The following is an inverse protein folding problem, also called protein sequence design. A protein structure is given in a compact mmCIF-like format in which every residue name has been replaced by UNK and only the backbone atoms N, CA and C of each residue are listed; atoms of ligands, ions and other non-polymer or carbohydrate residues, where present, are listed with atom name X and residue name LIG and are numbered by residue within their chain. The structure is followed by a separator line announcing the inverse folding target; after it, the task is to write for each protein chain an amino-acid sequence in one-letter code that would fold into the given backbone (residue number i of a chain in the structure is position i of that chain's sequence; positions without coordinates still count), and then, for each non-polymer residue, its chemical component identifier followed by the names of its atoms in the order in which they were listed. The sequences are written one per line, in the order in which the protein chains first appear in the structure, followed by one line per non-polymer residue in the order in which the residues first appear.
data_IF_859494745782
#
_entry.id   IF_859494745782
#
_cell.length_a   1.000
_cell.length_b   1.000
_cell.length_c   1.000
_cell.angle_alpha   90.00
_cell.angle_beta   90.00
_cell.angle_gamma   90.00
#
_symmetry.space_group_name_H-M   'P 1'
#
loop_
_entity.id
_entity.type
_entity.pdbx_description
1 polymer ?
#
# COMPACT_ATOMS: atom_id res chain seq x y z
N UNK A 1 9.03 12.52 -15.67
CA UNK A 1 7.82 11.83 -16.40
C UNK A 1 7.51 10.25 -15.90
N UNK A 2 6.57 10.06 -15.46
CA UNK A 2 6.71 8.68 -15.48
C UNK A 2 6.75 7.58 -16.73
N UNK A 3 7.50 6.88 -16.17
CA UNK A 3 7.78 5.82 -17.07
C UNK A 3 7.20 4.46 -16.05
N UNK A 4 6.45 3.61 -17.21
CA UNK A 4 5.99 2.39 -16.92
C UNK A 4 6.99 1.60 -16.74
N UNK A 5 7.38 0.42 -15.46
CA UNK A 5 8.04 -0.65 -15.42
C UNK A 5 7.24 -1.95 -16.72
N UNK A 6 8.98 -3.02 -16.54
CA UNK A 6 8.42 -3.97 -17.87
C UNK A 6 8.35 -5.22 -16.51
N UNK A 7 8.79 -5.14 -15.29
CA UNK A 7 8.52 -6.59 -14.67
C UNK A 7 7.70 -6.31 -13.69
N UNK A 8 6.98 -7.71 -13.48
CA UNK A 8 5.98 -7.95 -12.83
C UNK A 8 6.00 -7.26 -11.27
N UNK A 9 4.99 -6.62 -11.03
CA UNK A 9 5.20 -6.42 -9.25
C UNK A 9 5.05 -7.05 -8.51
N UNK A 10 6.00 -7.49 -7.37
CA UNK A 10 5.86 -8.24 -6.67
C UNK A 10 5.90 -7.49 -5.35
N UNK A 11 5.11 -8.60 -3.80
CA UNK A 11 4.67 -8.25 -2.93
C UNK A 11 6.09 -7.82 -2.00
N UNK A 12 5.39 -6.52 -1.28
CA UNK A 12 6.98 -5.86 -0.64
C UNK A 12 7.47 -4.88 -1.25
N UNK A 13 7.36 -4.63 -2.59
CA UNK A 13 8.10 -4.10 -3.70
C UNK A 13 7.68 -2.38 -3.23
N UNK A 14 8.24 -1.48 -3.42
CA UNK A 14 7.81 -0.01 -3.32
C UNK A 14 8.47 0.61 -5.09
N UNK A 15 7.32 1.04 -5.63
CA UNK A 15 7.42 1.42 -6.81
C UNK A 15 6.58 2.72 -7.18
N UNK A 16 6.79 3.70 -7.82
CA UNK A 16 5.98 4.84 -8.07
C UNK A 16 5.25 4.48 -9.09
N UNK A 17 3.76 5.23 -9.14
CA UNK A 17 2.58 4.17 -9.51
C UNK A 17 1.97 5.99 -9.99
N UNK A 18 1.11 5.70 -11.20
CA UNK A 18 0.43 6.96 -11.80
C UNK A 18 -1.14 6.79 -11.34
N UNK A 19 -1.74 7.30 -10.85
CA UNK A 19 -2.96 7.09 -11.09
C UNK A 19 -4.36 8.62 -11.45
N UNK A 20 -4.72 8.35 -12.54
CA UNK A 20 -5.31 9.42 -13.36
C UNK A 20 -6.46 10.11 -12.36
N UNK A 21 -6.18 11.51 -12.53
CA UNK A 21 -7.09 12.85 -11.94
C UNK A 21 -8.70 12.27 -12.26
N UNK A 22 -9.10 10.99 -12.65
CA UNK A 22 -10.91 11.47 -13.25
C UNK A 22 -11.60 11.36 -11.82
N UNK A 23 -12.86 11.60 -12.00
CA UNK A 23 -13.86 12.15 -11.22
C UNK A 23 -13.96 11.12 -9.92
N UNK A 24 -14.17 10.26 -10.64
CA UNK A 24 -14.57 8.54 -9.75
C UNK A 24 -13.49 8.58 -8.82
N UNK A 25 -12.08 8.91 -9.00
CA UNK A 25 -11.31 9.24 -8.34
C UNK A 25 -10.86 10.49 -7.24
N UNK A 26 -11.10 11.09 -7.40
CA UNK A 26 -11.93 12.75 -6.87
C UNK A 26 -13.13 12.05 -5.79
N UNK A 27 -13.87 11.96 -6.41
CA UNK A 27 -15.26 11.24 -5.26
C UNK A 27 -14.80 10.78 -4.36
N UNK A 28 -13.76 9.61 -4.35
CA UNK A 28 -14.01 8.76 -3.49
C UNK A 28 -12.56 8.89 -2.50
N UNK A 29 -11.69 9.85 -2.91
CA UNK A 29 -10.92 10.77 -1.92
C UNK A 29 -9.57 9.70 -2.18
N UNK A 30 -9.46 8.69 -3.37
CA UNK A 30 -8.68 8.27 -3.70
C UNK A 30 -6.95 8.96 -4.29
N UNK A 31 -6.02 8.81 -3.79
CA UNK A 31 -4.81 9.40 -4.44
C UNK A 31 -4.78 9.55 -6.30
N UNK A 32 -4.36 10.90 -6.76
CA UNK A 32 -4.18 11.10 -8.10
C UNK A 32 -2.70 11.15 -8.26
N UNK A 33 -2.21 11.57 -9.38
CA UNK A 33 -0.97 11.72 -9.51
C UNK A 33 -0.19 10.79 -9.89
N UNK A 34 0.87 11.06 -9.30
CA UNK A 34 2.46 9.60 -9.40
C UNK A 34 2.76 10.07 -8.11
N UNK A 35 2.78 8.96 -7.07
CA UNK A 35 2.97 8.51 -5.58
C UNK A 35 3.90 7.59 -5.89
N UNK A 36 4.82 7.00 -4.71
CA UNK A 36 5.07 5.96 -4.15
C UNK A 36 4.04 5.10 -3.91
N UNK A 37 4.44 4.00 -4.04
CA UNK A 37 3.31 2.89 -3.20
C UNK A 37 3.42 1.61 -3.41
N UNK A 38 3.36 1.28 -2.34
CA UNK A 38 3.90 -0.30 -1.85
C UNK A 38 2.81 -1.66 -2.31
N UNK A 39 3.43 -2.47 -3.03
CA UNK A 39 2.49 -3.70 -3.38
C UNK A 39 2.23 -4.38 -2.37
N UNK A 40 1.10 -4.81 -2.19
CA UNK A 40 0.71 -5.39 -0.98
C UNK A 40 -0.05 -6.84 -1.34
N UNK A 41 -0.52 -6.78 -2.64
CA UNK A 41 -1.38 -8.02 -3.07
C UNK A 41 -0.22 -9.32 -3.38
N UNK A 42 -0.77 -10.70 -3.37
CA UNK A 42 0.45 -11.55 -3.76
C UNK A 42 0.62 -11.85 -5.14
N UNK A 43 2.13 -12.76 -5.27
CA UNK A 43 2.85 -12.25 -6.46
C UNK A 43 2.07 -12.99 -7.49
N UNK A 44 1.30 -14.06 -7.20
CA UNK A 44 0.50 -14.72 -8.61
C UNK A 44 -0.38 -14.19 -8.66
N UNK A 45 -1.24 -13.35 -8.01
CA UNK A 45 -2.80 -12.66 -8.36
C UNK A 45 -1.64 -11.48 -9.40
N UNK A 46 -0.51 -10.61 -8.74
CA UNK A 46 0.09 -9.90 -10.01
C UNK A 46 0.10 -10.14 -11.03
N UNK A 47 0.76 -11.38 -10.98
CA UNK A 47 1.09 -12.21 -12.66
C UNK A 47 0.14 -12.27 -13.22
N UNK A 48 -1.17 -13.07 -12.73
CA UNK A 48 -2.27 -13.53 -13.51
C UNK A 48 -3.15 -12.24 -13.90
N UNK A 49 -3.45 -11.91 -13.10
CA UNK A 49 -4.16 -10.61 -13.61
C UNK A 49 -4.37 -9.11 -14.02
N UNK A 50 -2.99 -9.06 -13.81
CA UNK A 50 -2.70 -8.15 -14.83
C UNK A 50 -2.28 -6.81 -13.64
N UNK A 51 -3.46 -6.82 -12.82
CA UNK A 51 -2.71 -5.58 -11.78
C UNK A 51 -2.83 -6.07 -10.28
N UNK A 52 -2.32 -5.43 -9.19
CA UNK A 52 -2.09 -5.61 -7.62
C UNK A 52 -2.85 -4.53 -7.43
N UNK A 53 -2.99 -4.64 -5.96
CA UNK A 53 -3.12 -4.06 -5.09
C UNK A 53 -1.82 -3.07 -3.97
N UNK A 54 -2.33 -1.70 -3.93
CA UNK A 54 -1.01 -0.99 -3.69
C UNK A 54 -1.64 -0.22 -2.28
N UNK A 55 -0.97 0.13 -1.68
CA UNK A 55 -1.05 1.78 -0.28
C UNK A 55 -0.35 2.50 -0.96
N UNK A 56 -0.66 3.79 -0.94
CA UNK A 56 0.15 4.91 -1.35
C UNK A 56 0.83 5.23 0.16
N UNK A 57 1.93 6.05 -0.38
CA UNK A 57 2.59 6.52 0.43
C UNK A 57 2.40 8.63 0.11
N UNK A 58 2.70 9.24 1.27
CA UNK A 58 2.72 10.37 0.87
C UNK A 58 3.65 11.69 2.25
N UNK A 59 4.20 12.43 1.87
CA UNK A 59 5.34 13.22 2.17
C UNK A 59 4.28 14.32 3.46
N UNK A 60 3.31 14.10 3.20
CA UNK A 60 2.26 15.54 3.96
C UNK A 60 1.50 15.27 5.03
N UNK A 61 1.42 14.23 5.65
CA UNK A 61 0.93 14.00 7.05
C UNK A 61 2.16 13.32 7.82
N UNK A 62 3.42 14.13 7.75
CA UNK A 62 4.11 13.60 8.68
C UNK A 62 3.61 14.59 10.15
N UNK A 63 3.99 13.90 11.21
CA UNK A 63 3.71 14.41 12.37
C UNK A 63 2.31 14.26 12.81
N UNK A 64 1.21 13.90 12.54
CA UNK A 64 0.13 14.11 12.48
C UNK A 64 -0.21 11.95 13.04
N UNK A 65 -1.21 12.03 13.88
CA UNK A 65 -1.18 10.53 14.46
C UNK A 65 -2.66 10.27 14.05
N UNK A 66 -2.46 8.73 12.96
CA UNK A 66 -3.73 8.10 13.23
C UNK A 66 -3.22 6.72 13.15
N UNK A 67 -4.10 5.84 13.48
CA UNK A 67 -3.62 4.21 13.70
C UNK A 67 -3.98 3.89 12.49
N UNK A 68 -4.40 4.14 11.43
CA UNK A 68 -4.01 3.84 9.78
C UNK A 68 -3.28 4.37 9.22
N UNK A 69 -2.12 5.04 9.47
CA UNK A 69 -1.06 6.04 9.07
C UNK A 69 -0.33 5.69 9.58
N UNK A 70 1.02 5.07 8.66
CA UNK A 70 2.40 4.69 9.89
C UNK A 70 3.28 5.55 8.67
N UNK A 71 4.00 5.98 10.23
CA UNK A 71 5.23 7.19 9.72
C UNK A 71 6.41 5.99 9.03
N UNK A 72 6.82 6.22 8.94
CA UNK A 72 8.20 6.01 8.07
C UNK A 72 9.62 6.78 8.06
N UNK A 73 10.46 6.98 8.78
CA UNK A 73 11.66 7.96 8.58
C UNK A 73 12.38 7.42 7.34
N UNK A 74 12.98 8.72 6.92
CA UNK A 74 14.09 8.71 5.71
C UNK A 74 14.87 7.55 5.98
N UNK A 75 15.04 6.46 4.90
CA UNK A 75 16.30 5.49 5.53
C UNK A 75 15.71 4.34 6.29
N UNK A 76 14.72 4.36 6.82
CA UNK A 76 14.31 3.06 7.81
C UNK A 76 13.58 2.15 6.28
N UNK A 77 12.91 2.42 5.74
CA UNK A 77 12.85 1.76 4.44
C UNK A 77 13.66 1.86 3.53
N UNK A 78 14.68 0.60 2.95
CA UNK A 78 14.63 0.87 1.40
C UNK A 78 14.26 1.11 0.54
N UNK A 79 14.78 2.28 -0.06
CA UNK A 79 14.10 3.07 -0.95
C UNK A 79 13.48 4.48 -1.37
N UNK A 80 13.09 4.48 0.31
CA UNK A 80 12.01 5.84 1.18
C UNK A 80 13.05 6.51 1.25
N UNK A 81 13.91 7.86 0.47
CA UNK A 81 14.35 8.67 1.09
C UNK A 81 14.01 9.82 1.75
N UNK A 82 12.66 10.23 2.18
CA UNK A 82 12.03 11.28 2.70
C UNK A 82 10.92 10.58 3.94
N UNK A 83 10.70 11.13 4.54
CA UNK A 83 9.90 10.37 5.95
C UNK A 83 8.94 10.46 5.02
N UNK A 84 7.81 9.56 5.54
CA UNK A 84 6.72 8.90 4.80
C UNK A 84 5.80 8.72 5.55
N UNK A 85 4.31 8.72 4.77
CA UNK A 85 3.60 8.03 6.00
C UNK A 85 2.45 6.81 4.60
N UNK A 86 3.06 6.01 5.15
CA UNK A 86 1.74 5.01 4.16
C UNK A 86 0.33 4.74 5.17
N UNK A 87 -0.54 5.55 3.91
CA UNK A 87 -2.15 5.55 3.90
C UNK A 87 -2.49 4.33 3.91
N UNK A 88 -2.84 3.42 4.89
CA UNK A 88 -3.84 2.38 4.87
C UNK A 88 -5.04 2.35 4.03
N UNK A 89 -5.97 3.29 4.33
CA UNK A 89 -7.25 3.40 3.70
C UNK A 89 -7.37 3.91 2.10
N UNK A 90 -6.31 4.53 2.27
CA UNK A 90 -5.94 4.41 0.87
C UNK A 90 -5.35 3.76 -0.28
N UNK A 91 -5.63 2.00 0.16
CA UNK A 91 -5.39 0.97 -0.55
C UNK A 91 -6.17 0.71 -2.13
N UNK A 92 -5.53 1.06 -3.02
CA UNK A 92 -6.21 0.91 -4.09
C UNK A 92 -5.92 -0.06 -5.13
N UNK A 93 -6.50 -0.14 -6.56
CA UNK A 93 -5.71 -1.07 -7.23
C UNK A 93 -5.65 -0.81 -8.62
N UNK A 94 -4.12 -1.06 -9.33
CA UNK A 94 -3.59 -0.03 -10.02
C UNK A 94 -3.50 -1.72 -10.83
N UNK A 95 -3.12 -1.53 -12.48
CA UNK A 95 -2.70 -1.92 -13.64
C UNK A 95 -1.08 -2.24 -13.07
N UNK A 96 -0.59 -2.68 -13.43
CA UNK A 96 0.93 -3.60 -13.39
C UNK A 96 1.38 -2.32 -14.43
N UNK A 97 0.79 -1.89 -15.42
CA UNK A 97 1.64 -0.82 -16.38
C UNK A 97 1.60 0.74 -16.19
N UNK A 98 0.53 0.83 -14.77
CA UNK A 98 0.62 2.17 -14.04
C UNK A 98 1.54 2.13 -13.27
N UNK A 99 2.56 1.26 -12.93
CA UNK A 99 3.76 1.03 -11.80
C UNK A 99 5.02 1.21 -12.41
N UNK A 100 6.07 1.69 -12.13
CA UNK A 100 7.03 2.09 -12.34
C UNK A 100 7.87 0.65 -12.11
N UNK A 101 9.39 0.36 -12.31
CA UNK A 101 9.89 -0.51 -11.64
C UNK A 101 10.66 -0.11 -10.50
N UNK A 102 10.91 -1.40 -9.76
CA UNK A 102 10.32 -0.83 -8.22
C UNK A 102 11.99 -0.33 -7.87
N UNK A 103 11.41 1.16 -6.73
CA UNK A 103 12.58 1.57 -5.84
C UNK A 103 12.97 1.42 -4.79
N UNK A 104 12.00 0.67 -3.95
CA UNK A 104 12.69 0.05 -2.99
C UNK A 104 11.75 -1.22 -2.58
N UNK A 105 12.09 -1.75 -1.42
CA UNK A 105 11.26 -2.74 -1.44
C UNK A 105 11.10 -2.91 0.75
N UNK A 106 9.95 -3.22 1.13
CA UNK A 106 9.84 -3.51 2.33
C UNK A 106 10.60 -5.06 3.13
N UNK A 107 11.36 -5.07 4.05
CA UNK A 107 11.90 -5.63 4.88
C UNK A 107 11.11 -6.65 5.46
N UNK A 108 11.33 -7.66 6.14
CA UNK A 108 10.14 -8.40 7.16
C UNK A 108 9.84 -7.67 8.46
N UNK A 109 10.71 -7.00 9.01
CA UNK A 109 10.40 -6.15 10.01
C UNK A 109 9.68 -4.81 9.73
N UNK A 110 9.59 -4.37 8.38
CA UNK A 110 8.49 -3.05 7.91
C UNK A 110 7.36 -3.58 7.91
N UNK A 111 7.01 -4.73 8.16
CA UNK A 111 5.53 -4.95 7.54
C UNK A 111 4.71 -5.49 9.52
N UNK A 112 5.39 -5.06 10.21
CA UNK A 112 4.41 -5.39 11.75
C UNK A 112 3.90 -4.49 11.29
N UNK A 113 3.96 -3.07 11.81
CA UNK A 113 3.07 -1.55 11.55
C UNK A 113 2.09 -2.19 10.81
N UNK A 114 2.17 -2.88 9.65
CA UNK A 114 1.30 -2.52 8.72
C UNK A 114 -0.08 -3.61 9.04
N UNK A 115 0.45 -4.81 9.86
CA UNK A 115 -0.08 -5.71 10.09
C UNK A 115 -1.78 -5.19 11.07
N UNK A 116 -0.85 -4.36 12.32
CA UNK A 116 -1.50 -3.89 13.18
C UNK A 116 -2.22 -2.80 12.69
N UNK A 117 -2.18 -1.80 12.19
CA UNK A 117 -3.28 -0.91 10.90
C UNK A 117 -3.92 -1.87 10.38
N UNK A 118 -3.57 -2.47 9.80
CA UNK A 118 -4.77 -3.61 8.56
C UNK A 118 -5.91 -3.76 9.39
N UNK A 119 -5.46 -4.22 10.90
CA UNK A 119 -6.19 -4.61 11.97
C UNK A 119 -6.82 -3.72 12.36
N UNK A 120 -6.81 -2.53 12.44
CA UNK A 120 -7.72 -1.41 12.75
C UNK A 120 -8.25 -1.33 11.58
N UNK A 121 -8.31 -0.83 10.32
CA UNK A 121 -8.95 -0.75 9.62
C UNK A 121 -10.05 -1.73 9.18
N UNK A 122 -9.40 -3.17 9.18
CA UNK A 122 -10.42 -3.83 9.11
C UNK A 122 -10.77 -5.09 10.05
N UNK A 123 -11.40 -4.80 11.04
CA UNK A 123 -11.50 -5.71 12.02
C UNK A 123 -11.58 -7.06 12.43
N UNK A 124 -12.39 -7.38 11.12
CA UNK A 124 -12.53 -9.43 10.84
C UNK A 124 -11.22 -9.68 10.85
N UNK A 125 -9.89 -8.90 10.83
CA UNK A 125 -8.26 -9.41 10.87
C UNK A 125 -7.99 -9.65 11.94
N UNK A 126 -9.13 -9.32 12.85
CA UNK A 126 -8.71 -9.38 14.31
C UNK A 126 -8.80 -10.98 14.87
N UNK A 127 -7.92 -11.55 15.41
CA UNK A 127 -8.04 -12.96 16.28
C UNK A 127 -8.41 -12.71 17.33
N UNK A 128 -10.05 -12.99 17.67
CA UNK A 128 -10.00 -12.92 19.01
C UNK A 128 -10.47 -14.56 19.27
N UNK A 129 -9.04 -14.43 20.62
CA UNK A 129 -8.83 -15.81 20.48
C UNK A 129 -9.48 -16.73 21.02
N UNK A 130 -10.88 -16.81 21.35
CA UNK A 130 -11.60 -17.24 22.03
C UNK A 130 -13.15 -17.59 20.84
N UNK A 131 -12.87 -16.57 19.77
CA UNK A 131 -14.16 -16.01 19.40
C UNK A 131 -14.24 -17.27 18.03
N UNK A 132 -14.24 -18.26 18.18
CA UNK A 132 -14.52 -19.51 16.84
C UNK A 132 -15.80 -18.92 15.83
N UNK A 133 -16.64 -18.39 17.06
CA UNK A 133 -18.11 -17.43 15.98
C UNK A 133 -17.83 -16.99 14.76
N UNK A 134 -16.80 -16.05 15.14
CA UNK A 134 -16.29 -14.95 13.64
C UNK A 134 -15.98 -15.79 12.63
N UNK A 135 -15.30 -17.10 12.93
CA UNK A 135 -14.70 -17.76 11.59
C UNK A 135 -16.01 -18.14 10.96
N UNK A 136 -17.19 -18.36 11.36
CA UNK A 136 -17.98 -19.36 10.83
C UNK A 136 -19.06 -18.76 10.21
N UNK A 137 -18.78 -17.58 10.45
CA UNK A 137 -19.88 -16.15 9.65
C UNK A 137 -19.09 -15.64 7.94
N UNK A 138 -18.17 -15.72 8.30
CA UNK A 138 -16.93 -15.19 7.25
C UNK A 138 -17.34 -16.54 6.01
#
# INVERSE_FOLDING_TARGET
MFVAGKSIPKIGEIRFGYASDDESRLITHKYVGVHPYLVVSNNTYNKTSGQCEVIPFTTKRIGKYNPVHIEYKAGEVRGLIKDSTLIIEGRDTLRNCQLSEPVGEFTEGNWERVVEAMKVQCPFLRKESTDSTVLTIA
#
